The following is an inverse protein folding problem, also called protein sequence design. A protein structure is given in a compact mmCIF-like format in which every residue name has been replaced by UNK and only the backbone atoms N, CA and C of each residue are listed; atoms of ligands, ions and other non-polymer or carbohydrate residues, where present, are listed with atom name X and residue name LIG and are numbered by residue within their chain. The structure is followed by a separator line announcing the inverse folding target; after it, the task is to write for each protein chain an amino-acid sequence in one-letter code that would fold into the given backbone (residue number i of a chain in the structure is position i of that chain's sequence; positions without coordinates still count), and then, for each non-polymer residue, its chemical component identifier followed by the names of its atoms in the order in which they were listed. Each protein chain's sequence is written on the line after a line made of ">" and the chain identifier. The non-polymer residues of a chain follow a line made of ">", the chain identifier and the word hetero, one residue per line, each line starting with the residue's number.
data_IF_756091593498
#
_entry.id   IF_756091593498
#
_cell.length_a   1.000
_cell.length_b   1.000
_cell.length_c   1.000
_cell.angle_alpha   90.00
_cell.angle_beta   90.00
_cell.angle_gamma   90.00
#
_symmetry.space_group_name_H-M   'P 1'
#
loop_
_entity.id
_entity.type
_entity.pdbx_description
1 polymer ?
#
# COMPACT_ATOMS: atom_id res chain seq x y z
N UNK A 1 -11.79 -18.25 13.95
CA UNK A 1 -10.79 -16.86 14.21
C UNK A 1 -10.86 -15.72 13.17
N UNK A 2 -10.84 -14.70 13.72
CA UNK A 2 -10.73 -13.44 12.92
C UNK A 2 -9.13 -13.46 12.86
N UNK A 3 -8.55 -13.11 11.93
CA UNK A 3 -7.25 -13.03 11.23
C UNK A 3 -6.52 -11.52 11.89
N UNK A 4 -5.61 -11.42 12.36
CA UNK A 4 -4.88 -10.07 13.16
C UNK A 4 -3.52 -10.06 11.88
N UNK A 5 -3.50 -10.36 10.50
CA UNK A 5 -2.56 -10.39 9.83
C UNK A 5 -2.63 -9.36 8.97
N UNK A 6 -1.83 -8.43 8.95
CA UNK A 6 -2.06 -7.41 7.77
C UNK A 6 -1.14 -7.30 6.69
N UNK A 7 -1.44 -7.65 5.34
CA UNK A 7 -0.65 -7.86 3.93
C UNK A 7 -0.11 -6.90 3.30
N UNK A 8 1.68 -6.40 3.32
CA UNK A 8 1.69 -5.18 3.04
C UNK A 8 2.16 -6.00 1.53
N UNK A 9 1.78 -5.11 0.30
CA UNK A 9 2.02 -5.56 -1.12
C UNK A 9 3.06 -4.90 -1.30
N UNK A 10 4.70 -4.74 -1.64
CA UNK A 10 5.21 -3.60 -2.16
C UNK A 10 6.23 -4.13 -3.88
N UNK A 11 5.85 -2.52 -4.21
CA UNK A 11 6.72 -3.00 -5.55
C UNK A 11 7.58 -2.13 -5.29
N UNK A 12 9.03 -2.83 -5.65
CA UNK A 12 10.32 -2.75 -5.64
C UNK A 12 11.04 -1.84 -6.02
N UNK A 13 10.62 -1.22 -6.98
CA UNK A 13 10.94 -0.80 -8.54
C UNK A 13 12.38 0.46 -8.24
N UNK A 14 11.68 1.15 -7.32
CA UNK A 14 12.92 2.37 -6.67
C UNK A 14 13.46 1.67 -5.13
N UNK A 15 13.92 1.02 -5.40
CA UNK A 15 14.19 0.11 -3.58
C UNK A 15 14.60 1.02 -2.84
N UNK A 16 15.09 2.04 -2.97
CA UNK A 16 15.56 3.40 -1.72
C UNK A 16 14.12 3.62 -1.14
N UNK A 17 13.27 4.11 -2.27
CA UNK A 17 11.94 4.42 -1.43
C UNK A 17 10.98 3.78 -0.77
N UNK A 18 11.08 2.05 -1.73
CA UNK A 18 9.98 1.27 -1.21
C UNK A 18 10.58 1.26 0.61
N UNK A 19 11.96 0.80 0.40
CA UNK A 19 12.81 0.62 2.18
C UNK A 19 11.89 1.55 2.67
N UNK A 20 11.68 2.77 2.80
CA UNK A 20 11.41 3.99 3.46
C UNK A 20 10.17 3.37 3.52
N UNK A 21 8.97 3.20 3.29
CA UNK A 21 7.73 2.87 3.17
C UNK A 21 7.65 1.46 3.90
N UNK A 22 8.26 0.82 3.43
CA UNK A 22 7.94 -0.97 4.03
C UNK A 22 8.19 -0.40 5.08
N UNK A 23 9.34 0.13 5.48
CA UNK A 23 9.79 0.35 7.16
C UNK A 23 8.83 1.03 8.25
N UNK A 24 8.16 2.23 8.17
CA UNK A 24 7.70 2.71 8.72
C UNK A 24 5.86 1.86 8.71
N UNK A 25 5.86 1.08 7.77
CA UNK A 25 4.84 0.56 7.54
C UNK A 25 4.85 -0.25 8.87
N UNK A 26 5.67 -1.65 9.15
CA UNK A 26 6.08 -2.38 9.58
C UNK A 26 5.88 -1.87 11.03
N UNK A 27 7.01 -1.13 11.04
CA UNK A 27 6.52 -0.02 12.57
C UNK A 27 5.76 -0.04 12.96
N UNK A 28 4.83 0.83 12.28
CA UNK A 28 3.53 1.11 12.75
C UNK A 28 2.17 -0.37 13.13
N UNK A 29 2.04 -0.99 12.01
CA UNK A 29 1.35 -2.32 12.38
C UNK A 29 1.77 -2.95 13.32
N UNK A 30 3.22 -3.27 13.84
CA UNK A 30 3.70 -4.16 15.16
C UNK A 30 3.54 -3.11 16.27
N UNK A 31 3.44 -1.50 16.02
CA UNK A 31 3.39 -0.42 17.16
C UNK A 31 1.42 -1.10 18.35
N UNK A 32 0.89 -1.33 16.85
CA UNK A 32 -0.49 -1.73 17.20
C UNK A 32 -0.72 -2.86 17.26
N UNK A 33 0.00 -3.70 17.60
CA UNK A 33 -0.51 -5.00 18.06
C UNK A 33 -1.33 -5.85 16.82
N UNK A 34 -0.87 -5.61 15.98
CA UNK A 34 -0.68 -6.68 14.48
C UNK A 34 0.56 -7.57 14.01
N UNK A 35 0.23 -8.07 13.06
CA UNK A 35 0.99 -9.15 12.26
C UNK A 35 1.34 -8.59 11.38
N UNK A 36 2.23 -9.01 10.54
CA UNK A 36 1.99 -8.53 9.18
C UNK A 36 3.00 -9.80 8.62
N UNK A 37 2.61 -9.67 7.10
CA UNK A 37 3.33 -10.25 6.28
C UNK A 37 3.90 -9.34 4.98
N UNK A 38 4.85 -9.51 4.02
CA UNK A 38 5.12 -8.82 3.34
C UNK A 38 5.59 -9.42 2.00
N UNK A 39 4.87 -9.12 1.07
CA UNK A 39 5.29 -9.79 -0.61
C UNK A 39 5.55 -8.80 -1.81
N UNK A 40 6.46 -8.98 -1.71
CA UNK A 40 6.94 -8.02 -3.58
C UNK A 40 6.56 -8.65 -4.59
N UNK A 41 6.24 -7.34 -5.65
CA UNK A 41 5.85 -7.50 -7.26
C UNK A 41 6.56 -6.91 -7.87
N UNK A 42 6.58 -6.93 -9.15
CA UNK A 42 7.54 -6.35 -9.83
C UNK A 42 7.25 -4.57 -10.26
N UNK A 43 5.88 -4.27 -10.38
CA UNK A 43 5.57 -2.66 -10.21
C UNK A 43 4.18 -2.76 -9.79
N UNK A 44 4.08 -1.16 -9.92
CA UNK A 44 2.81 -0.42 -9.13
C UNK A 44 1.44 -1.60 -9.92
N UNK A 45 1.59 -2.07 -11.59
CA UNK A 45 0.76 -2.05 -12.18
C UNK A 45 0.28 -3.82 -11.58
N UNK A 46 0.85 -3.95 -10.85
CA UNK A 46 0.41 -5.85 -10.21
C UNK A 46 0.52 -6.03 -9.40
N UNK A 47 0.52 -5.05 -8.21
CA UNK A 47 -0.55 -4.35 -6.97
C UNK A 47 -1.84 -4.59 -6.81
N UNK A 48 -3.00 -4.54 -7.72
CA UNK A 48 -3.76 -5.02 -7.35
C UNK A 48 -4.34 -6.41 -7.52
N UNK A 49 -3.83 -7.06 -8.87
CA UNK A 49 -3.74 -8.49 -8.81
C UNK A 49 -2.92 -8.93 -7.45
N UNK A 50 -2.19 -9.07 -7.34
CA UNK A 50 -2.05 -9.80 -5.60
C UNK A 50 -2.72 -9.69 -4.17
N UNK A 51 -3.41 -8.33 -4.35
CA UNK A 51 -4.56 -8.03 -3.49
C UNK A 51 -5.27 -9.00 -3.50
N UNK A 52 -5.56 -9.10 -4.60
CA UNK A 52 -7.19 -10.14 -5.35
C UNK A 52 -6.85 -11.10 -4.97
N UNK A 53 -5.32 -11.63 -5.14
CA UNK A 53 -5.52 -13.13 -5.10
C UNK A 53 -5.21 -13.54 -3.61
N UNK A 54 -5.27 -12.26 -2.70
CA UNK A 54 -4.59 -12.72 -1.31
C UNK A 54 -6.05 -12.55 -0.44
N UNK A 55 -6.94 -11.45 -1.08
CA UNK A 55 -8.07 -11.15 -0.43
C UNK A 55 -9.12 -12.94 -0.38
N UNK A 56 -8.77 -13.28 -1.33
CA UNK A 56 -9.49 -14.88 -1.79
C UNK A 56 -9.39 -16.06 -0.83
N UNK A 57 -8.04 -15.50 0.13
CA UNK A 57 -7.77 -17.00 1.28
C UNK A 57 -8.19 -16.84 2.35
N UNK A 58 -8.94 -14.81 2.36
CA UNK A 58 -9.68 -14.93 4.14
C UNK A 58 -8.85 -14.67 5.19
N UNK A 59 -6.98 -14.58 5.18
CA UNK A 59 -6.37 -14.49 5.86
C UNK A 59 -5.68 -13.55 6.39
N UNK A 60 -6.06 -12.17 5.80
CA UNK A 60 -5.65 -11.61 6.04
C UNK A 60 -6.77 -10.45 6.70
N UNK A 61 -6.58 -9.75 7.53
CA UNK A 61 -7.85 -8.57 7.91
C UNK A 61 -7.50 -6.98 7.35
N UNK A 62 -6.52 -7.19 6.64
CA UNK A 62 -6.03 -5.52 5.87
C UNK A 62 -4.92 -5.62 5.23
N UNK A 63 -4.99 -4.43 4.00
CA UNK A 63 -3.69 -4.60 3.38
C UNK A 63 -2.83 -3.48 3.18
N UNK A 64 -1.72 -2.94 2.92
CA UNK A 64 -0.86 -1.65 2.93
C UNK A 64 -0.11 -2.02 1.10
N UNK A 65 -0.59 -1.00 0.49
CA UNK A 65 0.02 -0.86 -0.90
C UNK A 65 0.75 -0.06 -0.87
N UNK A 66 2.15 -0.19 -1.36
CA UNK A 66 3.18 0.46 -1.29
C UNK A 66 3.97 0.62 -2.44
N UNK A 67 4.48 1.39 -3.25
CA UNK A 67 5.17 1.45 -4.54
C UNK A 67 5.51 2.98 -4.74
N UNK A 68 5.96 2.87 -6.06
CA UNK A 68 6.16 4.55 -6.57
C UNK A 68 6.41 4.21 -8.50
N UNK A 69 5.74 5.11 -8.54
CA UNK A 69 5.52 5.64 -9.60
C UNK A 69 6.01 6.85 -10.36
N UNK A 70 7.26 7.22 -11.37
CA UNK A 70 7.76 8.49 -11.56
C UNK A 70 7.51 8.67 -12.98
N UNK A 71 7.23 9.70 -13.32
CA UNK A 71 6.76 9.83 -14.26
C UNK A 71 7.87 9.93 -15.84
N UNK A 72 8.33 9.31 -16.81
CA UNK A 72 9.21 8.97 -17.49
C UNK A 72 8.36 9.85 -19.06
N UNK A 73 9.45 9.96 -19.79
CA UNK A 73 9.31 10.21 -21.56
C UNK A 73 8.27 10.10 -22.07
N UNK A 74 7.20 8.71 -21.76
CA UNK A 74 6.13 8.56 -22.09
C UNK A 74 4.57 8.39 -21.41
N UNK A 75 3.51 8.05 -21.90
CA UNK A 75 2.29 8.03 -21.20
C UNK A 75 2.19 6.62 -20.43
N UNK A 76 3.08 5.66 -20.22
CA UNK A 76 3.16 4.64 -19.31
C UNK A 76 2.78 4.80 -17.83
N UNK A 77 3.79 6.01 -17.72
CA UNK A 77 3.24 6.69 -16.32
C UNK A 77 1.80 6.94 -15.63
N UNK A 78 0.69 7.39 -17.05
CA UNK A 78 -0.70 7.70 -16.88
C UNK A 78 -1.48 6.21 -16.79
N UNK A 79 -0.90 5.66 -17.53
CA UNK A 79 -1.70 4.28 -17.31
C UNK A 79 -1.23 3.17 -16.19
N UNK A 80 -0.61 3.17 -15.68
CA UNK A 80 -0.03 2.76 -14.12
C UNK A 80 -0.94 3.23 -13.45
N UNK A 81 -0.61 4.70 -13.18
CA UNK A 81 -1.18 5.54 -12.05
C UNK A 81 -2.60 5.62 -12.19
N UNK A 82 -3.43 5.58 -13.01
CA UNK A 82 -4.49 5.44 -13.38
C UNK A 82 -5.05 3.68 -12.84
N UNK A 83 -4.52 2.64 -13.40
CA UNK A 83 -5.32 1.51 -13.00
C UNK A 83 -5.04 0.79 -12.27
N UNK A 84 -4.09 1.14 -11.61
CA UNK A 84 -3.60 0.65 -9.79
C UNK A 84 -4.50 1.67 -9.34
N UNK A 85 -4.45 2.65 -9.01
CA UNK A 85 -5.96 3.48 -8.03
C UNK A 85 -7.15 3.11 -8.63
N UNK A 86 -7.52 3.05 -9.29
CA UNK A 86 -8.99 2.26 -9.80
C UNK A 86 -9.38 1.00 -10.12
N UNK A 87 -8.34 0.25 -9.69
CA UNK A 87 -8.35 -1.30 -8.90
C UNK A 87 -8.21 -1.57 -7.59
N UNK A 88 -7.69 -0.91 -7.03
CA UNK A 88 -7.60 -0.86 -5.24
C UNK A 88 -8.45 -0.35 -5.05
N UNK A 89 -9.27 0.83 -5.86
CA UNK A 89 -10.56 1.67 -5.16
C UNK A 89 -11.78 0.65 -5.18
N UNK A 90 -11.58 -0.27 -6.34
CA UNK A 90 -13.03 -1.33 -6.82
C UNK A 90 -12.86 -2.19 -5.37
N UNK A 91 -11.74 -2.78 -5.00
CA UNK A 91 -11.33 -3.97 -4.04
C UNK A 91 -12.04 -2.94 -2.79
N UNK A 92 -11.62 -1.70 -2.44
CA UNK A 92 -11.72 -0.96 -1.44
C UNK A 92 -13.47 -1.14 -1.50
N UNK A 93 -14.33 -0.74 -2.16
CA UNK A 93 -15.66 -0.39 -2.08
C UNK A 93 -16.20 -2.02 -2.05
N UNK A 94 -15.54 -3.27 -2.22
CA UNK A 94 -16.19 -4.51 -2.24
C UNK A 94 -15.55 -4.89 -0.80
N UNK A 95 -14.95 -4.30 0.19
CA UNK A 95 -15.22 -4.06 1.67
C UNK A 95 -14.16 -4.36 1.96
N UNK A 96 -13.01 -4.47 0.93
CA UNK A 96 -11.40 -5.09 1.99
C UNK A 96 -10.69 -3.00 2.43
N UNK A 97 -10.38 -3.61 3.36
CA UNK A 97 -9.42 -2.33 4.45
C UNK A 97 -7.99 -1.83 3.66
N UNK A 98 -7.96 -1.25 3.03
CA UNK A 98 -6.83 -0.98 1.81
C UNK A 98 -6.31 0.46 2.26
N UNK A 99 -4.89 0.30 2.63
CA UNK A 99 -3.96 2.15 2.71
C UNK A 99 -3.12 1.80 1.39
N UNK A 100 -3.77 3.27 0.83
CA UNK A 100 -2.87 3.44 -0.67
C UNK A 100 -1.82 4.25 -0.27
N UNK A 101 -0.53 3.37 -0.63
CA UNK A 101 0.75 4.49 -0.78
C UNK A 101 1.50 3.71 -1.56
N UNK A 102 0.62 3.94 -3.18
CA UNK A 102 1.80 4.25 -4.06
C UNK A 102 2.25 5.66 -4.46
N UNK A 103 3.26 6.02 -4.60
CA UNK A 103 3.40 7.52 -4.76
C UNK A 103 3.54 7.37 -6.22
N UNK A 104 2.84 8.59 -6.91
CA UNK A 104 2.65 9.11 -8.01
C UNK A 104 3.86 10.43 -8.21
N UNK A 105 4.48 10.47 -8.69
CA UNK A 105 5.76 11.42 -8.84
C UNK A 105 6.29 11.88 -10.17
N UNK A 106 6.44 13.13 -10.15
CA UNK A 106 6.84 13.76 -11.42
C UNK A 106 8.62 13.04 -11.17
N UNK A 107 9.06 13.81 -9.91
CA UNK A 107 10.56 13.38 -9.82
C UNK A 107 10.75 12.67 -8.93
N UNK A 108 11.99 12.14 -8.73
CA UNK A 108 13.08 11.17 -7.52
C UNK A 108 13.17 11.77 -5.72
N UNK A 109 13.09 13.40 -6.39
CA UNK A 109 13.46 14.47 -5.12
C UNK A 109 11.83 14.30 -4.58
N UNK A 110 10.99 14.59 -5.56
CA UNK A 110 9.42 14.43 -4.86
C UNK A 110 9.16 12.92 -4.45
N UNK A 111 9.75 11.93 -5.02
CA UNK A 111 9.15 10.51 -4.25
C UNK A 111 9.82 10.30 -2.96
N UNK A 112 11.27 11.00 -2.47
CA UNK A 112 11.90 11.05 -1.35
C UNK A 112 11.31 11.81 -0.52
N UNK A 113 10.64 12.81 -1.02
CA UNK A 113 10.18 13.88 -0.10
C UNK A 113 8.87 13.52 0.26
N UNK A 114 8.37 12.11 -0.04
CA UNK A 114 7.31 11.79 0.63
C UNK A 114 7.15 10.33 1.38
N UNK A 115 8.28 9.65 0.96
CA UNK A 115 8.49 8.30 1.50
C UNK A 115 9.25 8.66 2.68
N UNK A 116 10.06 9.92 2.66
CA UNK A 116 10.90 9.81 3.92
C UNK A 116 10.07 10.20 5.11
N UNK A 117 10.75 9.52 6.22
CA UNK A 117 9.85 9.39 7.31
C UNK A 117 10.14 10.74 8.16
N UNK A 118 11.16 11.60 7.99
CA UNK A 118 11.19 13.13 7.99
C UNK A 118 10.38 13.99 7.46
N UNK A 119 9.81 13.36 6.64
CA UNK A 119 9.10 14.26 5.46
C UNK A 119 8.03 14.41 5.42
N UNK A 120 7.14 13.90 4.73
CA UNK A 120 5.95 13.50 4.28
C UNK A 120 4.94 12.06 4.93
N UNK A 121 6.24 11.30 4.72
CA UNK A 121 5.67 9.74 5.69
C UNK A 121 4.77 9.21 5.13
N UNK A 122 4.99 9.04 3.72
CA UNK A 122 3.42 8.39 3.24
C UNK A 122 3.38 6.91 3.87
N UNK A 123 4.42 6.20 3.84
CA UNK A 123 4.35 4.88 4.51
C UNK A 123 3.42 4.75 5.73
N UNK A 124 3.55 5.76 6.58
CA UNK A 124 3.25 5.83 8.01
C UNK A 124 1.24 6.16 7.66
N UNK A 125 1.27 7.41 6.39
CA UNK A 125 -0.24 7.80 6.20
C UNK A 125 -0.82 6.85 5.34
N UNK A 126 -0.58 5.60 4.84
CA UNK A 126 -0.95 4.61 4.31
C UNK A 126 -1.28 3.69 5.23
N UNK A 127 -0.59 3.54 6.19
CA UNK A 127 -0.78 2.07 7.25
C UNK A 127 -1.67 2.44 7.85
N UNK A 128 -1.71 4.06 8.61
CA UNK A 128 -2.94 4.67 9.28
C UNK A 128 -4.23 4.17 8.90
N UNK A 129 -4.28 5.17 7.40
CA UNK A 129 -5.40 4.83 6.78
C UNK A 129 -6.09 2.99 6.83
N UNK A 130 -5.59 1.77 6.19
CA UNK A 130 -5.66 0.82 6.50
C UNK A 130 -6.42 0.53 8.52
N UNK A 131 -5.37 0.55 8.92
CA UNK A 131 -5.91 0.51 10.62
C UNK A 131 -7.22 1.34 10.39
N UNK A 132 -7.42 2.45 9.97
CA UNK A 132 -8.78 2.85 10.72
C UNK A 132 -9.64 2.23 9.70
N UNK A 133 -9.90 1.83 8.49
CA UNK A 133 -10.81 0.76 7.87
C UNK A 133 -10.85 -0.26 8.94
N UNK A 134 -10.04 -0.74 9.29
CA UNK A 134 -9.98 -2.10 9.93
C UNK A 134 -11.06 -1.86 10.97
N UNK A 135 -10.90 -0.40 11.88
CA UNK A 135 -11.00 -0.53 12.97
C UNK A 135 -12.74 -0.01 12.56
N UNK A 136 -13.16 1.17 11.83
CA UNK A 136 -14.59 0.91 10.87
C UNK A 136 -15.56 -0.02 10.69
N UNK A 137 -14.69 -0.76 9.88
CA UNK A 137 -15.22 -2.14 9.32
C UNK A 137 -15.83 -3.22 10.44
N UNK A 138 -14.97 -2.74 11.56
CA UNK A 138 -15.68 -3.65 13.10
C UNK A 138 -16.48 -2.78 13.90
N UNK A 139 -16.85 -1.63 13.64
CA UNK A 139 -17.76 -0.59 14.30
C UNK A 139 -19.18 -1.20 13.41
N UNK A 140 -19.17 -0.88 12.58
CA UNK A 140 -20.07 -0.85 11.42
C UNK A 140 -20.87 -2.52 11.50
N UNK A 141 -19.99 -3.31 11.25
CA UNK A 141 -20.33 -4.93 11.52
C UNK A 141 -20.95 -5.22 12.76
#
# INVERSE_FOLDING_TARGET
>A
MKSNCILIISSRFYSEISSCLELESINLIKEKGYDYELVEVPGAFEVPAALAYAAKTSKYIGYVALGCVIRGETSHYDYVCNESARALMQLSVEGLSIGYGILTCESKEQAMARANPKGLNKGKAATLACLRMIELKKEID
#
